data_IF_818950875290
#
_entry.id   IF_818950875290
#
_cell.length_a   1.000
_cell.length_b   1.000
_cell.length_c   1.000
_cell.angle_alpha   90.00
_cell.angle_beta   90.00
_cell.angle_gamma   90.00
#
_symmetry.space_group_name_H-M   'P 1'
#
loop_
_entity.id
_entity.type
_entity.pdbx_description
1 polymer ?
#
# COMPACT_ATOMS: atom_id res chain seq x y z
N UNK A 1 -14.53 -5.28 11.12
CA UNK A 1 -14.18 -5.80 9.95
C UNK A 1 -12.99 -3.75 9.46
N UNK A 2 -12.15 -3.53 9.65
CA UNK A 2 -11.85 -2.26 9.96
C UNK A 2 -10.00 -1.97 8.45
N UNK A 3 -10.11 -3.46 7.84
CA UNK A 3 -9.08 -3.41 7.00
C UNK A 3 -9.43 -3.90 5.33
N UNK A 4 -8.72 -2.59 4.78
CA UNK A 4 -8.69 -2.86 3.11
C UNK A 4 -8.23 -4.12 2.63
N UNK A 5 -9.05 -4.70 2.01
CA UNK A 5 -9.34 -5.89 1.17
C UNK A 5 -8.42 -5.42 0.19
N UNK A 6 -7.63 -6.84 -0.71
CA UNK A 6 -6.94 -6.99 -1.35
C UNK A 6 -7.94 -6.48 -2.77
N UNK A 7 -8.88 -7.28 -2.87
CA UNK A 7 -9.90 -6.69 -3.85
C UNK A 7 -10.05 -4.91 -3.98
N UNK A 8 -10.16 -4.15 -2.94
CA UNK A 8 -10.95 -2.69 -2.74
C UNK A 8 -9.72 -2.09 -2.76
N UNK A 9 -8.53 -2.26 -2.74
CA UNK A 9 -7.42 -1.89 -2.92
C UNK A 9 -7.50 -1.85 -4.15
N UNK A 10 -7.17 -2.68 -5.37
CA UNK A 10 -7.19 -2.48 -6.27
C UNK A 10 -8.06 -2.14 -7.13
N UNK A 11 -9.57 -1.94 -6.74
CA UNK A 11 -10.48 -1.83 -7.37
C UNK A 11 -10.24 -0.02 -7.34
N UNK A 12 -9.67 0.65 -6.73
CA UNK A 12 -9.90 1.58 -5.39
C UNK A 12 -8.43 2.17 -6.69
N UNK A 13 -7.20 1.75 -7.18
CA UNK A 13 -6.22 1.51 -8.21
C UNK A 13 -6.65 2.06 -9.85
N UNK A 14 -8.01 1.37 -9.58
CA UNK A 14 -8.48 1.69 -11.04
C UNK A 14 -9.30 2.82 -11.12
N UNK A 15 -9.66 3.31 -9.94
CA UNK A 15 -10.26 4.28 -9.72
C UNK A 15 -9.79 5.89 -9.23
N UNK A 16 -8.12 5.92 -9.49
CA UNK A 16 -7.15 6.91 -9.06
C UNK A 16 -7.08 7.04 -8.01
N UNK A 17 -7.34 5.81 -6.85
CA UNK A 17 -7.58 6.30 -5.45
C UNK A 17 -6.21 5.52 -4.77
N UNK A 18 -5.47 5.84 -4.00
CA UNK A 18 -4.33 5.13 -3.61
C UNK A 18 -4.99 4.93 -1.86
N UNK A 19 -5.52 3.80 -1.63
CA UNK A 19 -5.94 3.15 -0.60
C UNK A 19 -4.98 2.55 0.42
N UNK A 20 -4.61 3.07 1.78
CA UNK A 20 -3.44 2.72 2.32
C UNK A 20 -4.08 2.28 3.70
N UNK A 21 -3.23 2.19 4.87
CA UNK A 21 -3.81 1.46 6.12
C UNK A 21 -2.35 2.80 6.86
N UNK A 22 -3.68 3.09 7.83
CA UNK A 22 -3.18 4.32 9.23
C UNK A 22 -3.27 3.28 10.90
N UNK A 23 -1.64 3.24 11.14
CA UNK A 23 -1.52 2.56 12.45
C UNK A 23 -2.25 3.76 13.54
N UNK A 24 -3.32 3.30 14.00
CA UNK A 24 -3.36 4.12 15.48
C UNK A 24 -2.95 4.37 16.45
N UNK A 25 -1.54 3.08 16.56
CA UNK A 25 -0.80 3.16 17.89
C UNK A 25 0.63 3.75 17.97
N UNK A 26 1.03 3.80 16.35
CA UNK A 26 2.29 4.15 15.62
C UNK A 26 2.01 5.62 14.80
N UNK A 27 1.08 5.63 14.26
CA UNK A 27 0.85 6.66 13.29
C UNK A 27 1.45 6.54 11.91
N UNK A 28 2.16 5.16 11.69
CA UNK A 28 2.57 4.79 10.90
C UNK A 28 1.91 4.50 9.28
N UNK A 29 1.88 4.81 8.25
CA UNK A 29 1.24 4.13 6.69
C UNK A 29 1.62 2.94 6.41
N UNK A 30 0.84 2.46 6.04
CA UNK A 30 1.55 0.63 5.34
C UNK A 30 0.48 0.48 4.25
N UNK A 31 1.13 0.48 2.88
CA UNK A 31 0.86 0.14 1.72
C UNK A 31 1.84 -0.90 1.01
N UNK A 32 0.90 -2.07 0.68
CA UNK A 32 -0.10 -2.30 0.22
C UNK A 32 -1.08 -2.82 1.47
N UNK A 33 -2.05 -3.03 1.64
CA UNK A 33 -3.01 -3.53 2.75
C UNK A 33 -2.22 -4.67 3.13
N UNK A 34 -2.04 -4.37 4.72
CA UNK A 34 -2.13 -5.96 5.61
C UNK A 34 -2.26 -6.18 6.71
N UNK A 35 -3.02 -7.18 7.33
CA UNK A 35 -3.01 -7.63 8.80
C UNK A 35 -2.48 -7.03 9.77
N UNK A 36 -1.31 -6.24 9.51
CA UNK A 36 -0.62 -5.74 10.95
C UNK A 36 -0.03 -4.36 10.11
N UNK A 37 0.22 -3.40 11.13
CA UNK A 37 1.41 -2.22 10.60
C UNK A 37 2.54 -2.87 10.69
N UNK A 38 3.46 -2.35 9.47
CA UNK A 38 4.69 -2.91 9.23
C UNK A 38 5.71 -2.35 10.02
N UNK A 39 5.58 -1.06 10.90
CA UNK A 39 6.35 -0.77 12.13
C UNK A 39 6.10 -1.32 13.27
N UNK A 40 4.97 -1.09 14.37
CA UNK A 40 5.02 -1.87 15.53
C UNK A 40 3.95 -2.99 15.43
N UNK A 41 3.97 -3.67 14.72
CA UNK A 41 3.05 -5.07 14.69
C UNK A 41 1.82 -5.15 15.07
N UNK A 42 1.11 -3.47 15.61
CA UNK A 42 -0.39 -3.96 15.78
C UNK A 42 -1.46 -4.23 14.80
N UNK A 43 -2.64 -4.53 15.05
CA UNK A 43 -3.30 -4.45 14.60
C UNK A 43 -5.39 -3.34 14.49
N UNK A 44 -4.32 -2.32 15.64
CA UNK A 44 -5.04 -1.04 15.19
C UNK A 44 -4.74 -0.13 14.13
N UNK A 45 -5.36 -0.90 13.11
CA UNK A 45 -5.14 -0.11 11.64
C UNK A 45 -6.41 0.74 11.24
N UNK A 46 -6.83 1.65 10.67
CA UNK A 46 -7.71 1.93 10.01
C UNK A 46 -7.76 2.28 8.28
N UNK A 47 -8.23 2.35 7.78
CA UNK A 47 -8.03 2.64 6.08
C UNK A 47 -8.17 4.19 5.95
N UNK A 48 -7.55 4.76 5.13
CA UNK A 48 -6.56 5.93 4.94
C UNK A 48 -6.39 5.97 3.16
N UNK A 49 -6.77 7.18 2.75
CA UNK A 49 -6.57 7.59 0.96
C UNK A 49 -5.28 8.54 1.50
N UNK A 50 -3.94 7.69 0.64
CA UNK A 50 -3.05 8.64 0.83
C UNK A 50 -2.95 9.42 -0.52
N UNK A 51 -2.13 10.93 -0.58
CA UNK A 51 -1.93 11.81 -1.48
C UNK A 51 -1.78 11.05 -2.81
N UNK A 52 -1.07 10.17 -3.58
CA UNK A 52 -0.27 9.56 -4.46
C UNK A 52 1.13 9.93 -4.42
N UNK A 53 1.53 11.16 -3.58
CA UNK A 53 2.88 11.76 -3.66
C UNK A 53 3.96 10.84 -2.87
N UNK A 54 5.04 10.50 -3.32
CA UNK A 54 6.24 10.14 -3.06
C UNK A 54 7.10 10.53 -3.23
N UNK A 55 8.59 10.33 -2.82
CA UNK A 55 10.10 10.60 -3.12
C UNK A 55 10.64 8.83 -3.73
N UNK A 56 11.35 8.98 -4.22
CA UNK A 56 12.59 7.81 -5.03
C UNK A 56 13.08 7.56 -3.68
N UNK A 57 13.30 6.24 -3.05
CA UNK A 57 14.00 6.00 -1.92
C UNK A 57 15.32 5.28 -2.37
N UNK A 58 14.79 4.14 -3.47
CA UNK A 58 15.75 3.63 -4.36
C UNK A 58 15.22 3.06 -5.63
N UNK A 59 16.55 3.24 -6.96
CA UNK A 59 15.62 2.45 -8.20
C UNK A 59 16.83 1.89 -8.44
N UNK A 60 16.40 0.68 -9.23
CA UNK A 60 17.20 -0.51 -10.68
C UNK A 60 16.95 -0.23 -11.83
N UNK A 61 17.64 -0.68 -12.93
CA UNK A 61 16.95 -1.07 -13.95
C UNK A 61 16.94 -2.31 -14.69
N UNK A 62 16.00 -2.78 -15.09
CA UNK A 62 15.64 -4.19 -16.02
C UNK A 62 16.15 -4.06 -17.12
N UNK A 63 17.58 -4.40 -17.65
CA UNK A 63 17.48 -4.79 -18.76
C UNK A 63 16.96 -5.50 -20.22
N UNK A 64 16.54 -6.64 -19.36
CA UNK A 64 15.68 -8.15 -19.86
C UNK A 64 14.61 -8.18 -19.49
N UNK A 65 13.48 -8.06 -20.14
CA UNK A 65 12.13 -8.14 -19.45
C UNK A 65 11.86 -9.61 -19.37
N UNK A 66 11.00 -10.11 -18.28
CA UNK A 66 10.72 -11.32 -17.59
C UNK A 66 9.96 -12.04 -18.97
N UNK A 67 9.98 -13.40 -19.39
CA UNK A 67 9.45 -14.26 -20.56
C UNK A 67 8.31 -13.97 -20.45
N UNK A 68 7.53 -13.99 -21.07
CA UNK A 68 6.29 -13.98 -21.14
C UNK A 68 5.20 -12.19 -21.31
N UNK A 69 5.81 -10.95 -21.33
CA UNK A 69 5.53 -9.55 -20.97
C UNK A 69 6.06 -9.31 -22.12
N UNK A 70 5.19 -9.31 -23.77
CA UNK A 70 5.59 -8.72 -24.71
C UNK A 70 5.29 -6.90 -24.28
#
# INVERSE_FOLDING_TARGET
MTGVTFKEYFDALLEDELLGLKCEDCGEYTCPPKSTCENCGSRNIEKATLSGEGKIRTFTTTYTPPLGYE
#
